data_IF_509267100117
#
_entry.id   IF_509267100117
#
_cell.length_a   1.000
_cell.length_b   1.000
_cell.length_c   1.000
_cell.angle_alpha   90.00
_cell.angle_beta   90.00
_cell.angle_gamma   90.00
#
_symmetry.space_group_name_H-M   'P 1'
#
loop_
_entity.id
_entity.type
_entity.pdbx_description
1 polymer ?
#
# COMPACT_ATOMS: atom_id res chain seq x y z
N UNK A 1 6.10 -3.30 19.69
CA UNK A 1 6.27 -2.74 18.47
C UNK A 1 5.06 -2.35 18.04
N UNK A 2 4.75 -0.86 17.43
CA UNK A 2 3.63 -0.53 17.11
C UNK A 2 3.37 -0.68 15.66
N UNK A 3 2.48 -1.32 14.80
CA UNK A 3 2.39 -1.53 13.64
C UNK A 3 0.76 -0.85 13.12
N UNK A 4 0.73 -0.06 11.85
CA UNK A 4 -0.24 0.31 11.30
C UNK A 4 -0.37 -0.06 9.67
N UNK A 5 -1.37 -0.43 9.03
CA UNK A 5 -0.99 -0.40 7.68
C UNK A 5 -1.63 0.51 6.77
N UNK A 6 -1.62 0.65 5.80
CA UNK A 6 -1.15 1.37 4.64
C UNK A 6 -1.82 0.93 3.27
N UNK A 7 -3.55 0.93 3.21
CA UNK A 7 -3.50 0.42 2.18
C UNK A 7 -3.68 0.94 0.63
N UNK A 8 -3.18 0.97 -0.19
CA UNK A 8 -2.42 1.29 -1.78
C UNK A 8 -3.48 1.32 -2.52
N UNK A 9 -4.44 2.23 -3.04
CA UNK A 9 -5.06 2.63 -4.25
C UNK A 9 -6.36 1.62 -4.38
N UNK A 10 -6.70 0.81 -3.35
CA UNK A 10 -7.44 -0.59 -3.69
C UNK A 10 -9.25 0.32 -4.17
N UNK A 11 -8.90 0.63 -5.50
CA UNK A 11 -10.13 0.99 -6.43
C UNK A 11 -10.75 0.14 -7.60
N UNK A 12 -11.74 0.38 -7.69
CA UNK A 12 -12.13 -0.36 -9.12
C UNK A 12 -11.23 -0.21 -10.32
N UNK A 13 -11.00 0.85 -10.84
CA UNK A 13 -9.98 0.95 -11.46
C UNK A 13 -8.72 -0.32 -11.81
N UNK A 14 -8.15 -1.02 -10.45
CA UNK A 14 -7.58 -1.79 -10.75
C UNK A 14 -8.09 -3.23 -10.54
N UNK A 15 -9.49 -2.99 -10.25
CA UNK A 15 -9.43 -4.52 -10.31
C UNK A 15 -9.58 -5.37 -8.98
N UNK A 16 -9.00 -5.48 -7.97
CA UNK A 16 -8.66 -6.36 -7.03
C UNK A 16 -9.56 -7.51 -6.20
N UNK A 17 -9.52 -8.74 -6.50
CA UNK A 17 -10.27 -9.61 -6.14
C UNK A 17 -10.75 -9.00 -5.35
N UNK A 18 -11.99 -9.85 -4.57
CA UNK A 18 -12.97 -10.10 -3.64
C UNK A 18 -12.34 -10.47 -2.20
N UNK A 19 -11.69 -11.14 -2.96
CA UNK A 19 -10.82 -12.18 -1.63
C UNK A 19 -9.98 -11.29 -0.76
N UNK A 20 -8.76 -10.70 -1.87
CA UNK A 20 -7.99 -9.74 -1.35
C UNK A 20 -8.83 -8.57 0.00
N UNK A 21 -9.71 -7.91 -1.17
CA UNK A 21 -10.69 -7.17 -0.14
C UNK A 21 -10.96 -7.58 1.09
N UNK A 22 -11.63 -8.79 1.11
CA UNK A 22 -12.11 -9.23 2.28
C UNK A 22 -10.80 -9.40 3.47
N UNK A 23 -9.75 -10.03 3.11
CA UNK A 23 -8.63 -10.30 3.98
C UNK A 23 -8.28 -8.60 4.91
N UNK A 24 -7.89 -8.18 3.34
CA UNK A 24 -7.46 -6.49 3.70
C UNK A 24 -8.59 -5.84 4.97
N UNK A 25 -9.99 -5.80 5.15
CA UNK A 25 -10.76 -5.66 6.19
C UNK A 25 -10.92 -5.75 7.30
N UNK A 26 -10.65 -7.63 7.50
CA UNK A 26 -10.31 -8.43 8.23
C UNK A 26 -8.87 -7.99 9.31
N UNK A 27 -7.91 -8.10 8.45
CA UNK A 27 -6.73 -7.45 8.75
C UNK A 27 -6.96 -6.01 9.43
N UNK A 28 -7.85 -4.84 8.48
CA UNK A 28 -7.09 -3.89 9.18
C UNK A 28 -8.48 -3.53 10.27
N UNK A 29 -9.43 -4.84 10.87
CA UNK A 29 -10.04 -4.59 12.31
C UNK A 29 -9.34 -4.68 13.04
N UNK A 30 -7.79 -5.10 13.15
CA UNK A 30 -7.05 -5.69 13.86
C UNK A 30 -5.70 -3.78 14.20
N UNK A 31 -5.55 -3.42 13.42
CA UNK A 31 -4.88 -2.11 14.07
C UNK A 31 -5.19 -1.03 13.07
N UNK A 32 -4.50 0.09 13.59
CA UNK A 32 -4.58 0.85 13.04
C UNK A 32 -4.81 1.43 11.53
N UNK A 33 -5.68 1.61 10.52
CA UNK A 33 -5.18 1.76 8.95
C UNK A 33 -5.63 2.61 8.31
N UNK A 34 -5.09 3.23 7.46
CA UNK A 34 -5.58 3.85 6.32
C UNK A 34 -4.78 4.00 4.68
N UNK A 35 -5.71 4.47 4.23
CA UNK A 35 -5.83 4.15 2.87
C UNK A 35 -5.46 5.10 1.70
N UNK A 36 -4.78 5.02 0.63
CA UNK A 36 -4.35 6.22 -0.20
C UNK A 36 -5.66 5.82 -1.19
N UNK A 37 -6.25 6.82 -2.22
CA UNK A 37 -7.16 7.43 -3.06
C UNK A 37 -6.43 8.02 -4.34
N UNK A 38 -6.23 7.47 -5.36
CA UNK A 38 -5.42 7.90 -6.44
C UNK A 38 -6.28 8.66 -7.18
N UNK A 39 -5.61 10.06 -6.90
CA UNK A 39 -6.40 10.98 -7.76
C UNK A 39 -6.13 12.01 -8.70
N UNK A 40 -6.37 11.18 -9.74
CA UNK A 40 -5.44 11.73 -11.46
C UNK A 40 -4.91 13.54 -11.02
N UNK A 41 -3.71 13.74 -11.58
CA UNK A 41 -3.26 14.90 -11.51
C UNK A 41 -2.33 15.29 -12.93
N UNK A 42 -2.96 15.29 -14.12
CA UNK A 42 -1.78 15.22 -15.39
C UNK A 42 -0.64 16.51 -15.23
N UNK A 43 -0.77 17.22 -14.47
CA UNK A 43 0.26 18.37 -14.02
C UNK A 43 1.54 17.56 -13.02
N UNK A 44 0.74 16.94 -12.04
CA UNK A 44 1.67 15.92 -10.76
C UNK A 44 2.87 14.64 -11.50
N UNK A 45 1.33 14.25 -12.62
CA UNK A 45 1.59 12.57 -13.21
C UNK A 45 1.32 12.62 -14.44
N UNK A 46 1.89 12.69 -15.36
CA UNK A 46 1.54 12.98 -16.93
C UNK A 46 1.21 11.49 -17.77
N UNK A 47 -0.04 10.85 -17.21
CA UNK A 47 -0.45 9.45 -17.50
C UNK A 47 -1.46 9.35 -19.22
N UNK A 48 -2.19 10.37 -19.16
CA UNK A 48 -2.19 11.12 -20.39
C UNK A 48 -1.20 11.25 -21.61
N UNK A 49 -0.37 12.19 -21.11
CA UNK A 49 0.79 12.03 -21.85
C UNK A 49 1.79 10.75 -22.33
N UNK A 50 1.65 9.94 -21.72
CA UNK A 50 2.32 8.63 -21.89
C UNK A 50 1.05 7.68 -22.49
N UNK A 51 0.41 8.09 -22.66
CA UNK A 51 -1.03 7.15 -23.61
C UNK A 51 -1.47 5.68 -22.55
N UNK A 52 -1.96 6.57 -21.03
CA UNK A 52 -2.54 5.87 -20.08
C UNK A 52 -3.63 6.48 -19.93
N UNK A 53 -4.38 5.25 -20.00
CA UNK A 53 -5.74 6.21 -18.59
C UNK A 53 -6.06 6.28 -17.47
N UNK A 54 -6.14 7.38 -17.23
CA UNK A 54 -5.31 7.58 -15.69
C UNK A 54 -6.82 7.10 -14.97
N UNK A 55 -7.33 6.43 -13.15
CA UNK A 55 -8.12 5.83 -12.64
C UNK A 55 -9.24 7.51 -12.46
N UNK A 56 -10.78 7.10 -12.44
CA UNK A 56 -11.61 8.10 -11.94
C UNK A 56 -12.15 7.60 -11.01
N UNK A 57 -12.05 7.08 -10.43
CA UNK A 57 -12.71 5.97 -8.96
C UNK A 57 -12.98 7.48 -7.87
N UNK A 58 -13.51 7.61 -7.37
CA UNK A 58 -14.09 8.09 -5.87
C UNK A 58 -14.14 8.00 -4.61
N UNK A 59 -13.70 7.14 -4.74
CA UNK A 59 -13.78 5.89 -3.29
C UNK A 59 -12.81 4.52 -3.49
N UNK A 60 -12.82 4.51 -2.83
CA UNK A 60 -11.62 2.92 -1.60
C UNK A 60 -12.26 1.98 -1.50
N UNK A 61 -12.35 0.87 -2.22
CA UNK A 61 -12.98 -0.52 -2.07
C UNK A 61 -13.00 -0.79 -0.62
N UNK A 62 -12.02 -0.91 0.62
CA UNK A 62 -12.27 -0.79 2.16
C UNK A 62 -12.39 -0.11 3.25
N UNK A 63 -12.44 -0.60 4.17
CA UNK A 63 -12.79 -0.04 5.39
C UNK A 63 -11.48 0.46 5.42
N UNK A 64 -10.87 2.08 5.79
CA UNK A 64 -9.80 2.98 6.79
C UNK A 64 -10.35 3.47 7.98
N UNK A 65 -9.46 4.06 8.71
CA UNK A 65 -9.87 5.42 9.94
C UNK A 65 -9.67 6.55 8.96
N UNK A 66 -9.03 6.69 8.28
CA UNK A 66 -8.48 7.88 6.81
C UNK A 66 -8.45 7.18 5.37
N UNK A 67 -8.72 8.49 4.87
CA UNK A 67 -8.23 7.93 3.44
C UNK A 67 -7.90 9.19 2.87
N UNK A 68 -6.31 9.10 2.25
CA UNK A 68 -5.50 10.11 1.76
C UNK A 68 -5.29 10.18 0.03
N UNK A 69 -6.35 11.35 -0.30
CA UNK A 69 -5.88 11.18 -1.66
C UNK A 69 -4.65 11.40 -1.87
N UNK A 70 -3.72 10.80 -3.41
CA UNK A 70 -2.66 10.98 -3.94
C UNK A 70 -2.68 11.33 -5.14
N UNK A 71 -1.98 12.26 -5.89
CA UNK A 71 -1.82 12.24 -7.31
C UNK A 71 -0.48 11.42 -8.24
N UNK A 72 0.36 11.50 -7.37
CA UNK A 72 1.46 10.62 -7.37
C UNK A 72 1.37 9.33 -7.26
N UNK A 73 2.71 8.20 -7.33
CA UNK A 73 3.11 6.89 -6.89
C UNK A 73 3.57 7.23 -5.43
N UNK A 74 4.18 7.48 -4.80
CA UNK A 74 4.42 7.56 -3.17
C UNK A 74 3.02 8.31 -2.30
N UNK A 75 3.81 7.76 -1.44
CA UNK A 75 3.03 8.23 -0.45
C UNK A 75 3.16 9.76 0.17
N UNK A 76 1.66 10.45 0.22
CA UNK A 76 1.90 11.92 0.34
C UNK A 76 1.87 11.86 1.78
N UNK A 77 2.78 13.43 2.23
CA UNK A 77 2.94 13.67 3.24
C UNK A 77 2.04 13.92 4.58
N UNK A 78 0.43 13.98 4.17
CA UNK A 78 -0.27 13.71 5.21
C UNK A 78 -0.47 12.13 5.99
N UNK A 79 -0.11 11.15 5.01
CA UNK A 79 -0.02 9.76 5.12
C UNK A 79 0.78 9.48 6.39
N UNK A 80 2.47 9.96 5.84
CA UNK A 80 3.40 10.10 6.68
C UNK A 80 2.94 10.67 8.42
N UNK A 81 2.13 11.55 7.74
CA UNK A 81 2.08 12.29 9.30
C UNK A 81 1.03 11.68 10.14
N UNK A 82 0.19 11.20 9.71
CA UNK A 82 -0.60 10.41 10.13
C UNK A 82 -0.01 9.18 10.90
N UNK A 83 0.89 8.07 9.87
CA UNK A 83 1.59 7.40 10.74
C UNK A 83 2.78 7.37 11.83
N UNK A 84 3.00 9.09 11.64
CA UNK A 84 3.92 9.21 12.57
C UNK A 84 3.17 9.59 14.39
N UNK A 85 1.74 9.89 13.53
CA UNK A 85 0.72 10.08 14.89
C UNK A 85 0.30 8.95 15.77
N UNK A 86 0.22 8.13 14.89
CA UNK A 86 0.36 6.73 15.49
C UNK A 86 1.45 6.21 16.19
N UNK A 87 2.83 6.62 16.18
CA UNK A 87 4.09 6.10 16.94
C UNK A 87 4.92 4.49 16.03
N UNK A 88 3.99 4.59 14.65
CA UNK A 88 4.33 3.43 13.83
C UNK A 88 5.69 3.33 13.73
N UNK A 89 6.00 1.59 13.95
CA UNK A 89 7.66 1.47 14.04
C UNK A 89 7.88 0.32 12.56
N UNK A 90 6.35 -0.37 12.11
CA UNK A 90 6.46 -1.46 11.08
C UNK A 90 5.07 -0.93 10.33
N UNK A 91 5.23 -0.53 9.19
CA UNK A 91 3.87 -0.52 8.63
C UNK A 91 3.66 -1.54 6.98
N UNK A 92 2.72 -1.78 7.30
CA UNK A 92 2.63 -2.72 6.65
C UNK A 92 1.69 -2.20 5.23
N UNK A 93 2.31 -2.55 4.13
CA UNK A 93 1.63 -2.07 2.64
C UNK A 93 1.34 -3.02 2.12
N UNK A 94 -0.22 -2.68 1.53
CA UNK A 94 -0.91 -3.50 1.03
C UNK A 94 -1.86 -2.90 -0.21
N UNK A 95 -2.28 -3.69 -0.72
CA UNK A 95 -3.43 -2.80 -2.58
C UNK A 95 -2.22 -3.28 -3.90
N UNK A 96 -2.72 -2.42 -4.39
CA UNK A 96 -2.15 -2.12 -5.91
C UNK A 96 -1.74 -1.18 -6.40
N UNK A 97 -0.48 -0.88 -7.31
CA UNK A 97 0.10 -2.36 -7.92
C UNK A 97 1.40 -2.65 -7.30
N UNK A 98 1.72 -4.09 -7.22
CA UNK A 98 2.74 -4.08 -6.69
C UNK A 98 4.41 -3.13 -6.90
N UNK A 99 4.77 -3.95 -8.21
CA UNK A 99 5.85 -3.04 -9.14
C UNK A 99 5.56 -1.67 -9.28
N UNK A 100 4.65 -1.19 -9.05
CA UNK A 100 4.56 0.82 -8.98
C UNK A 100 3.92 0.83 -7.85
N UNK A 101 2.66 1.77 -7.76
CA UNK A 101 1.92 2.63 -6.53
C UNK A 101 2.67 1.75 -5.04
N UNK A 102 2.68 0.72 -5.11
CA UNK A 102 3.03 -0.28 -3.88
C UNK A 102 4.69 -0.23 -2.97
N UNK A 103 5.49 -0.25 -4.05
CA UNK A 103 7.03 0.08 -4.18
C UNK A 103 7.25 1.48 -3.85
N UNK A 104 6.87 2.56 -4.76
CA UNK A 104 6.99 3.36 -4.19
C UNK A 104 6.36 4.16 -2.92
N UNK A 105 5.36 3.79 -2.43
CA UNK A 105 4.93 3.88 -1.03
C UNK A 105 5.76 3.10 -0.09
N UNK A 106 6.45 2.32 -0.36
CA UNK A 106 7.53 1.20 0.61
C UNK A 106 8.59 1.81 0.49
N UNK A 107 8.74 2.80 -0.17
CA UNK A 107 10.09 3.53 0.00
C UNK A 107 9.89 4.92 0.59
N UNK A 108 8.49 5.51 0.61
CA UNK A 108 7.98 6.65 1.34
C UNK A 108 7.96 6.50 2.47
N UNK A 109 7.58 4.96 2.87
CA UNK A 109 7.37 4.97 4.56
C UNK A 109 9.18 4.50 5.05
N UNK A 110 9.95 3.86 4.29
CA UNK A 110 11.35 3.67 4.41
C UNK A 110 12.53 5.21 4.48
N UNK A 111 11.92 5.97 3.82
CA UNK A 111 12.52 6.81 3.99
C UNK A 111 11.94 7.78 4.91
N UNK A 112 11.00 7.79 5.23
CA UNK A 112 10.03 8.68 6.81
C UNK A 112 10.85 8.11 7.93
N UNK A 113 11.82 6.98 8.10
CA UNK A 113 12.88 6.31 9.06
C UNK A 113 11.60 5.08 10.20
N UNK A 114 10.44 4.47 9.05
CA UNK A 114 9.44 3.50 9.57
C UNK A 114 9.73 1.98 8.52
N UNK A 115 9.42 1.06 9.49
CA UNK A 115 9.89 -0.04 8.89
C UNK A 115 8.68 -0.23 7.49
N UNK A 116 9.57 -0.46 6.33
CA UNK A 116 7.90 -1.16 5.88
C UNK A 116 7.60 -2.58 5.32
N UNK A 117 6.73 -3.38 5.86
CA UNK A 117 6.57 -4.52 5.55
C UNK A 117 5.10 -4.82 4.46
N UNK A 118 5.57 -6.18 3.63
CA UNK A 118 3.84 -6.66 2.76
C UNK A 118 4.01 -7.90 3.63
N UNK A 119 2.65 -8.39 3.08
CA UNK A 119 2.11 -9.85 3.05
C UNK A 119 1.95 -9.88 1.45
N UNK A 120 2.45 -10.95 0.98
CA UNK A 120 2.24 -10.94 -0.47
C UNK A 120 0.53 -11.17 -0.99
N UNK A 121 0.02 -11.71 -0.47
CA UNK A 121 -1.67 -12.24 -0.81
C UNK A 121 -2.50 -11.13 -0.41
N UNK A 122 -1.89 -9.79 -0.04
CA UNK A 122 -2.34 -8.43 0.26
C UNK A 122 -2.17 -7.80 -0.81
N UNK A 123 -1.28 -8.03 -1.42
CA UNK A 123 -0.60 -7.55 -2.21
C UNK A 123 -1.14 -7.55 -4.42
N UNK A 124 -1.37 -7.05 -4.82
CA UNK A 124 -2.01 -7.23 -6.14
C UNK A 124 -1.16 -6.49 -7.18
N UNK A 125 -0.48 -7.09 -8.27
CA UNK A 125 -0.14 -6.53 -9.74
C UNK A 125 -0.45 -7.88 -10.88
N UNK A 126 -0.60 -7.22 -11.85
CA UNK A 126 -1.01 -6.98 -13.49
C UNK A 126 -0.35 -8.41 -13.80
N UNK A 127 1.15 -8.32 -13.29
CA UNK A 127 2.00 -9.14 -13.85
C UNK A 127 2.94 -10.23 -13.10
N UNK A 128 2.53 -11.40 -12.81
CA UNK A 128 3.33 -11.99 -11.83
C UNK A 128 4.43 -12.22 -11.58
N UNK A 129 5.47 -11.94 -12.84
CA UNK A 129 6.51 -12.51 -12.74
C UNK A 129 7.44 -10.62 -12.17
N UNK A 130 6.64 -9.89 -12.69
CA UNK A 130 7.24 -8.17 -11.51
C UNK A 130 6.93 -8.19 -10.18
N UNK A 131 5.57 -8.58 -10.71
CA UNK A 131 5.10 -8.72 -8.29
C UNK A 131 6.05 -9.46 -7.62
N UNK A 132 6.60 -10.42 -8.29
CA UNK A 132 7.75 -11.58 -7.44
C UNK A 132 8.98 -11.01 -7.59
N UNK A 133 9.24 -10.60 -8.70
CA UNK A 133 10.94 -10.04 -8.24
C UNK A 133 10.25 -8.44 -8.00
N UNK A 134 9.40 -7.68 -7.17
CA UNK A 134 9.13 -6.53 -6.89
C UNK A 134 9.28 -6.64 -5.24
N UNK A 135 8.70 -8.01 -4.75
CA UNK A 135 9.05 -8.56 -3.59
C UNK A 135 10.29 -8.85 -3.13
N UNK A 136 11.21 -9.25 -4.05
CA UNK A 136 12.48 -9.78 -3.86
C UNK A 136 13.16 -8.36 -3.44
N UNK A 137 12.72 -7.32 -4.40
CA UNK A 137 13.48 -6.05 -4.00
C UNK A 137 12.76 -5.60 -2.99
N UNK A 138 12.11 -5.77 -2.59
CA UNK A 138 11.52 -5.35 -1.47
C UNK A 138 11.90 -5.64 0.17
N UNK A 139 12.44 -6.96 -0.17
CA UNK A 139 12.63 -8.04 0.64
C UNK A 139 14.17 -7.49 1.17
N UNK A 140 15.05 -7.32 -0.07
CA UNK A 140 16.65 -7.00 0.05
C UNK A 140 16.52 -5.04 -0.04
N UNK A 141 16.42 -4.47 -0.12
CA UNK A 141 16.36 -3.00 -0.40
C UNK A 141 15.60 -2.33 0.90
N UNK A 142 14.28 -2.57 1.48
CA UNK A 142 13.62 -1.88 2.18
C UNK A 142 13.11 -2.29 3.87
N UNK A 143 12.28 -3.60 3.52
CA UNK A 143 11.44 -4.31 4.36
C UNK A 143 11.50 -5.34 4.44
N UNK A 144 10.45 -6.00 5.41
CA UNK A 144 10.11 -7.03 5.66
C UNK A 144 8.67 -7.66 4.51
N UNK A 145 9.15 -9.22 3.65
CA UNK A 145 8.25 -10.03 3.27
C UNK A 145 7.92 -11.07 4.46
N UNK A 146 6.38 -10.88 4.99
CA UNK A 146 5.77 -11.80 5.56
C UNK A 146 5.48 -13.18 4.72
N UNK A 147 5.92 -14.15 5.18
CA UNK A 147 5.64 -15.71 4.18
C UNK A 147 3.37 -16.15 4.52
N UNK A 148 3.35 -15.59 5.69
CA UNK A 148 1.99 -15.60 6.26
C UNK A 148 1.27 -14.97 7.22
N UNK A 149 -0.07 -14.60 7.52
CA UNK A 149 -0.87 -14.21 8.43
C UNK A 149 -0.57 -14.30 9.81
N UNK A 150 0.10 -15.67 10.29
CA UNK A 150 0.80 -15.90 11.26
C UNK A 150 1.73 -15.38 12.36
N UNK A 151 2.97 -15.77 10.28
CA UNK A 151 4.15 -15.09 10.68
C UNK A 151 4.01 -12.89 11.14
N UNK A 152 3.11 -12.91 10.77
CA UNK A 152 2.47 -11.47 10.86
C UNK A 152 2.50 -10.80 12.25
N UNK A 153 1.43 -12.18 12.95
CA UNK A 153 0.83 -12.17 14.23
C UNK A 153 1.72 -12.06 15.32
N UNK A 154 3.00 -13.49 15.22
CA UNK A 154 4.04 -13.66 16.06
C UNK A 154 5.36 -12.63 15.80
N UNK A 155 5.76 -12.10 14.60
CA UNK A 155 6.73 -12.02 14.59
C UNK A 155 6.94 -10.03 15.12
N UNK A 156 6.30 -9.93 16.38
CA UNK A 156 6.65 -8.80 17.44
C UNK A 156 7.01 -9.19 19.08
N UNK A 157 7.57 -10.78 19.24
CA UNK A 157 8.09 -10.76 19.89
C UNK A 157 9.92 -10.52 20.11
#
# INVERSE_FOLDING_TARGET
MNRCMIVVDVQNYYRPGPGMIAQINQLAATMPTAATLFVHDEIEVPLVKLGRTPPQDSAVLISAMAVFPKAGYGLPVQAIEWLKKQQADEVLVAGCHTDANLLSVGFSVFNAGMRPAVLPPLCFGNDWYMHTVTLGVWEREIGKVYQSAAELQFGGL
#
